data_IF_680489217051
#
_entry.id   IF_680489217051
#
_cell.length_a   1.000
_cell.length_b   1.000
_cell.length_c   1.000
_cell.angle_alpha   90.00
_cell.angle_beta   90.00
_cell.angle_gamma   90.00
#
_symmetry.space_group_name_H-M   'P 1'
#
loop_
_entity.id
_entity.type
_entity.pdbx_description
1 polymer ?
#
# COMPACT_ATOMS: atom_id res chain seq x y z
N UNK A 1 -6.72 23.70 -4.90
CA UNK A 1 -7.83 24.11 -3.55
C UNK A 1 -9.03 23.28 -3.66
N UNK A 2 -8.98 21.94 -2.69
CA UNK A 2 -9.97 21.90 -2.67
C UNK A 2 -10.78 22.62 -1.64
N UNK A 3 -11.54 23.06 -1.32
CA UNK A 3 -12.57 23.34 -0.68
C UNK A 3 -13.59 22.70 0.24
N UNK A 4 -13.01 21.95 1.15
CA UNK A 4 -14.13 21.46 2.27
C UNK A 4 -14.89 22.25 2.52
N UNK A 5 -16.30 22.48 2.00
CA UNK A 5 -17.56 23.44 2.62
C UNK A 5 -18.39 22.12 3.12
N UNK A 6 -18.25 22.15 4.56
CA UNK A 6 -19.14 21.75 5.44
C UNK A 6 -20.12 22.03 6.02
N UNK A 7 -21.03 22.77 5.04
CA UNK A 7 -22.18 22.98 5.47
C UNK A 7 -22.96 22.43 6.32
N UNK A 8 -23.35 22.00 7.96
CA UNK A 8 -24.36 21.31 8.35
C UNK A 8 -25.62 21.97 8.97
N UNK A 9 -26.58 21.07 8.85
CA UNK A 9 -27.99 21.77 9.35
C UNK A 9 -28.51 20.57 10.57
N UNK A 10 -27.54 21.58 11.31
CA UNK A 10 -28.74 20.49 12.63
C UNK A 10 -30.17 20.30 12.31
N UNK A 11 -30.38 20.00 11.86
CA UNK A 11 -32.27 19.14 11.98
C UNK A 11 -32.59 18.79 13.39
N UNK A 12 -33.22 20.42 13.97
CA UNK A 12 -33.75 20.01 15.14
C UNK A 12 -35.08 18.96 14.88
N UNK A 13 -35.26 17.62 15.42
CA UNK A 13 -35.96 16.67 15.24
C UNK A 13 -36.37 16.55 16.30
N UNK A 14 -37.21 16.79 17.27
CA UNK A 14 -37.68 16.79 18.24
C UNK A 14 -38.53 15.48 18.44
N UNK A 15 -38.04 14.55 19.06
CA UNK A 15 -38.45 12.92 19.84
C UNK A 15 -37.49 11.96 19.41
N UNK A 16 -37.18 11.51 20.09
CA UNK A 16 -36.71 9.73 20.25
C UNK A 16 -35.20 10.11 19.97
N UNK A 17 -34.37 10.80 21.11
CA UNK A 17 -33.42 9.41 21.72
C UNK A 17 -32.03 10.36 22.70
N UNK A 18 -31.95 9.94 24.00
CA UNK A 18 -31.13 10.98 24.77
C UNK A 18 -29.90 11.12 25.30
N UNK A 19 -29.63 12.16 24.47
CA UNK A 19 -28.47 13.19 25.17
C UNK A 19 -28.45 14.28 24.98
N UNK A 20 -27.16 15.11 26.21
CA UNK A 20 -27.15 16.67 25.52
C UNK A 20 -26.78 16.82 24.62
N UNK A 21 -27.39 18.08 24.24
CA UNK A 21 -26.61 18.93 22.67
C UNK A 21 -25.06 18.62 22.47
N UNK A 22 -24.00 19.05 23.63
CA UNK A 22 -22.89 18.29 23.32
C UNK A 22 -22.10 16.62 22.99
N UNK A 23 -22.95 16.07 24.07
CA UNK A 23 -22.98 14.97 23.28
C UNK A 23 -23.50 14.04 21.88
N UNK A 24 -24.33 15.50 21.41
CA UNK A 24 -24.88 15.14 19.90
C UNK A 24 -23.47 15.25 19.01
N UNK A 25 -23.19 16.69 19.17
CA UNK A 25 -22.25 17.05 18.80
C UNK A 25 -20.51 16.20 18.57
N UNK A 26 -20.27 15.37 19.52
CA UNK A 26 -19.61 14.55 20.00
C UNK A 26 -19.73 13.38 18.39
N UNK A 27 -21.00 12.79 18.97
CA UNK A 27 -21.27 11.60 17.92
C UNK A 27 -21.67 12.14 16.58
N UNK A 28 -22.39 13.76 16.24
CA UNK A 28 -21.81 13.77 14.84
C UNK A 28 -20.02 14.38 14.23
N UNK A 29 -19.57 14.72 14.92
CA UNK A 29 -17.84 14.92 14.96
C UNK A 29 -17.44 13.80 14.66
N UNK A 30 -17.59 12.77 15.67
CA UNK A 30 -17.10 11.61 15.09
C UNK A 30 -17.20 10.22 13.96
N UNK A 31 -18.91 10.78 13.77
CA UNK A 31 -18.98 10.23 12.83
C UNK A 31 -18.71 10.74 10.99
N UNK A 32 -18.40 12.13 11.25
CA UNK A 32 -17.80 12.64 10.36
C UNK A 32 -16.59 12.30 10.18
N UNK A 33 -15.66 12.10 10.83
CA UNK A 33 -14.08 11.61 11.64
C UNK A 33 -14.14 10.47 10.54
N UNK A 34 -15.05 9.26 11.10
CA UNK A 34 -15.37 7.93 10.48
C UNK A 34 -15.56 8.15 9.06
N UNK A 35 -16.33 8.63 8.19
CA UNK A 35 -16.49 8.59 6.84
C UNK A 35 -15.47 9.53 6.27
N UNK A 36 -14.50 10.15 6.99
CA UNK A 36 -13.52 10.53 6.08
C UNK A 36 -11.89 9.47 6.06
N UNK A 37 -12.07 8.76 7.12
CA UNK A 37 -11.35 7.52 7.10
C UNK A 37 -10.90 6.99 5.66
N UNK A 38 -12.06 6.67 4.59
CA UNK A 38 -11.62 6.04 3.37
C UNK A 38 -10.72 6.71 2.55
N UNK A 39 -11.01 8.21 2.72
CA UNK A 39 -10.34 9.53 1.86
C UNK A 39 -8.85 9.41 2.41
N UNK A 40 -8.81 9.65 3.68
CA UNK A 40 -7.55 10.12 4.56
C UNK A 40 -6.21 8.75 4.52
N UNK A 41 -7.35 7.60 4.86
CA UNK A 41 -6.08 6.20 4.89
C UNK A 41 -6.23 5.44 3.47
N UNK A 42 -5.58 6.07 2.62
CA UNK A 42 -5.13 5.55 0.98
C UNK A 42 -5.02 3.99 0.74
N UNK A 43 -4.01 3.80 1.88
CA UNK A 43 -3.02 2.91 2.39
C UNK A 43 -2.92 1.81 3.33
N UNK A 44 -2.15 0.45 3.61
CA UNK A 44 -2.62 -0.15 4.81
C UNK A 44 -1.62 0.44 6.33
N UNK A 45 -0.68 0.85 5.55
CA UNK A 45 0.14 1.79 6.47
C UNK A 45 -0.70 3.52 6.60
N UNK A 46 -1.06 3.89 6.34
CA UNK A 46 -2.13 5.07 7.22
C UNK A 46 -3.38 4.48 8.36
N UNK A 47 -3.80 3.45 7.30
CA UNK A 47 -4.66 2.57 8.32
C UNK A 47 -4.52 2.14 9.51
N UNK A 48 -3.18 1.25 9.65
CA UNK A 48 -2.62 0.91 10.73
C UNK A 48 -1.79 2.08 11.65
N UNK A 49 -1.69 3.09 11.60
CA UNK A 49 -0.92 4.20 12.03
C UNK A 49 -2.27 4.96 12.33
N UNK A 50 -3.46 5.04 11.74
CA UNK A 50 -4.94 5.32 12.33
C UNK A 50 -5.10 4.50 13.33
N UNK A 51 -5.20 3.30 13.62
CA UNK A 51 -5.69 2.49 14.35
C UNK A 51 -4.87 2.58 15.25
N UNK A 52 -3.49 2.27 15.51
CA UNK A 52 -2.67 2.84 16.63
C UNK A 52 -2.81 3.93 17.33
N UNK A 53 -2.98 5.29 16.86
CA UNK A 53 -3.21 6.37 17.31
C UNK A 53 -4.66 6.28 17.79
N UNK A 54 -5.56 6.14 17.64
CA UNK A 54 -7.16 5.51 17.90
C UNK A 54 -6.55 4.68 19.38
N UNK A 55 -6.11 3.56 19.44
CA UNK A 55 -5.98 2.62 20.40
C UNK A 55 -4.61 3.61 21.48
N UNK A 56 -4.05 4.45 21.15
CA UNK A 56 -3.23 5.47 22.19
C UNK A 56 -4.08 6.02 22.72
N UNK A 57 -5.09 7.04 21.81
CA UNK A 57 -5.90 7.69 22.72
C UNK A 57 -6.93 7.41 23.79
N UNK A 58 -7.39 6.00 22.84
CA UNK A 58 -8.41 5.36 23.86
C UNK A 58 -7.78 4.80 25.06
N UNK A 59 -6.87 4.65 25.62
CA UNK A 59 -5.79 4.61 26.66
C UNK A 59 -5.94 5.29 27.35
N UNK A 60 -5.17 6.58 26.73
CA UNK A 60 -4.89 7.78 27.21
C UNK A 60 -6.30 8.59 28.03
N UNK A 61 -7.08 8.66 27.15
CA UNK A 61 -8.87 9.71 27.10
C UNK A 61 -10.24 8.54 27.61
N UNK A 62 -9.84 7.53 28.21
CA UNK A 62 -11.05 6.48 28.24
C UNK A 62 -11.38 6.85 29.07
N UNK A 63 -13.07 7.08 28.82
CA UNK A 63 -14.15 7.73 29.91
C UNK A 63 -14.41 6.30 30.64
N UNK A 64 -14.13 5.00 30.16
CA UNK A 64 -14.21 3.70 30.79
C UNK A 64 -12.62 3.48 31.10
N UNK A 65 -12.55 3.13 32.36
CA UNK A 65 -11.37 1.98 32.67
C UNK A 65 -11.22 1.00 31.71
N UNK A 66 -10.36 0.60 30.72
CA UNK A 66 -9.74 0.19 29.66
C UNK A 66 -10.38 0.10 28.98
N UNK A 67 -10.47 0.98 28.21
CA UNK A 67 -11.24 1.77 26.86
C UNK A 67 -10.68 0.52 25.38
N UNK A 68 -10.70 -0.21 25.37
CA UNK A 68 -9.78 -0.70 24.10
C UNK A 68 -9.98 0.00 22.76
N UNK A 69 -10.83 0.84 22.00
CA UNK A 69 -11.25 1.77 21.50
C UNK A 69 -11.72 1.39 20.34
N UNK A 70 -11.62 0.18 20.31
CA UNK A 70 -12.76 -0.78 19.74
C UNK A 70 -14.01 -0.73 19.63
N UNK A 71 -15.11 0.29 19.59
CA UNK A 71 -16.24 0.48 19.64
C UNK A 71 -16.83 -0.07 18.35
N UNK A 72 -18.44 -0.44 18.22
CA UNK A 72 -19.36 -0.70 16.79
C UNK A 72 -18.70 0.23 15.97
N UNK A 73 -18.63 1.66 15.89
CA UNK A 73 -18.24 2.58 15.24
C UNK A 73 -17.10 2.14 14.52
N UNK A 74 -15.73 1.97 15.35
CA UNK A 74 -14.34 1.49 14.97
C UNK A 74 -14.37 0.87 14.29
N UNK A 75 -15.14 -0.47 14.36
CA UNK A 75 -15.28 -2.00 13.64
C UNK A 75 -15.91 -1.81 12.42
N UNK A 76 -17.29 -1.00 11.97
CA UNK A 76 -17.70 -1.04 10.76
C UNK A 76 -16.87 -0.15 10.34
N UNK A 77 -16.15 1.06 10.66
CA UNK A 77 -15.03 1.72 9.59
C UNK A 77 -14.26 1.53 8.99
N UNK A 78 -13.13 0.67 10.25
CA UNK A 78 -12.29 -0.50 9.55
C UNK A 78 -13.41 -1.68 8.62
N UNK A 79 -14.15 -2.14 8.95
CA UNK A 79 -14.83 -3.17 8.13
C UNK A 79 -14.94 -2.79 6.37
N UNK A 80 -15.55 -1.34 6.75
CA UNK A 80 -15.70 -0.71 5.30
C UNK A 80 -14.43 -0.13 4.68
N UNK A 81 -13.73 -0.63 5.13
CA UNK A 81 -11.99 0.12 4.58
C UNK A 81 -12.24 -0.90 3.46
N UNK A 82 -11.82 -2.31 3.97
CA UNK A 82 -12.21 -3.46 3.14
C UNK A 82 -12.78 -3.78 2.09
N UNK A 83 -13.84 -3.37 2.48
CA UNK A 83 -15.25 -3.78 1.68
C UNK A 83 -15.28 -2.78 0.31
N UNK A 84 -14.87 -1.19 0.66
CA UNK A 84 -14.75 -0.22 -0.34
C UNK A 84 -13.39 -0.32 -1.59
N UNK A 85 -12.97 -1.48 -1.25
CA UNK A 85 -11.46 -1.32 -2.46
C UNK A 85 -11.72 -2.33 -3.40
N UNK A 86 -11.60 -2.12 -4.19
CA UNK A 86 -11.53 -2.79 -5.83
C UNK A 86 -10.48 -3.85 -5.09
N UNK A 87 -10.89 -5.28 -5.57
CA UNK A 87 -10.11 -6.26 -5.57
C UNK A 87 -8.66 -6.54 -5.58
N UNK A 88 -8.93 -6.07 -6.66
CA UNK A 88 -7.23 -5.61 -7.35
C UNK A 88 -6.32 -4.97 -6.40
N UNK A 89 -6.94 -3.79 -6.25
CA UNK A 89 -5.91 -2.72 -5.18
C UNK A 89 -6.00 -3.74 -3.68
N UNK A 90 -7.27 -4.14 -3.36
CA UNK A 90 -6.97 -4.86 -1.86
C UNK A 90 -5.84 -5.88 -2.07
N UNK A 91 -5.81 -6.61 -3.01
CA UNK A 91 -4.83 -7.71 -3.30
C UNK A 91 -3.36 -7.25 -3.38
N UNK A 92 -2.62 -5.79 -3.84
CA UNK A 92 -1.95 -5.14 -3.66
C UNK A 92 -1.59 -4.52 -2.60
N UNK A 93 -2.36 -3.79 -1.69
CA UNK A 93 -2.49 -3.70 -0.36
C UNK A 93 -1.95 -4.74 0.78
N UNK A 94 -2.70 -6.10 0.43
CA UNK A 94 -2.00 -6.68 1.11
C UNK A 94 -0.89 -7.94 1.79
N UNK A 95 -0.72 -8.00 -0.06
CA UNK A 95 0.40 -8.86 -0.27
C UNK A 95 1.51 -7.07 0.16
N UNK A 96 1.81 -6.95 -0.17
CA UNK A 96 2.73 -5.46 -0.39
C UNK A 96 3.22 -5.05 1.20
N UNK A 97 1.83 -4.88 1.87
CA UNK A 97 1.98 -3.88 3.58
C UNK A 97 1.00 -4.64 4.15
N UNK A 98 1.45 -6.55 4.33
CA UNK A 98 0.84 -7.27 5.43
C UNK A 98 0.78 -6.79 6.75
N UNK A 99 2.27 -6.17 7.12
CA UNK A 99 2.25 -5.04 8.41
C UNK A 99 2.74 -4.09 8.21
N UNK A 100 2.38 -3.27 8.88
CA UNK A 100 3.04 -2.28 10.15
C UNK A 100 3.07 -1.22 11.11
N UNK A 101 4.15 -0.69 11.67
CA UNK A 101 3.88 -0.35 13.36
C UNK A 101 3.29 -1.11 14.03
N UNK A 102 3.67 -2.65 13.71
CA UNK A 102 3.03 -3.68 14.86
C UNK A 102 1.49 -4.22 14.56
N UNK A 103 1.32 -3.59 13.66
CA UNK A 103 -0.32 -4.07 13.36
C UNK A 103 -0.02 -5.03 11.98
N UNK A 104 -0.81 -5.58 11.83
CA UNK A 104 -1.15 -6.59 10.76
C UNK A 104 -2.69 -6.37 10.72
N UNK A 105 -3.01 -6.91 8.75
CA UNK A 105 -3.81 -7.14 8.04
C UNK A 105 -4.81 -8.13 9.00
N UNK A 106 -4.29 -9.18 9.61
CA UNK A 106 -4.74 -9.86 10.60
C UNK A 106 -5.94 -9.83 11.72
N UNK A 107 -4.64 -8.48 12.33
CA UNK A 107 -5.22 -8.39 14.08
C UNK A 107 -6.32 -7.10 13.86
N UNK A 108 -6.47 -6.42 12.67
CA UNK A 108 -7.54 -5.66 12.26
C UNK A 108 -8.59 -6.39 11.55
N UNK A 109 -8.90 -7.76 10.98
CA UNK A 109 -10.01 -8.56 10.17
C UNK A 109 -10.07 -9.15 11.65
N UNK A 110 -9.39 -9.57 12.53
CA UNK A 110 -9.95 -9.93 13.60
C UNK A 110 -10.67 -9.63 14.87
N UNK A 111 -10.24 -8.11 14.82
CA UNK A 111 -11.06 -7.17 15.43
C UNK A 111 -12.30 -6.35 15.01
N UNK A 112 -12.13 -6.23 13.75
CA UNK A 112 -12.98 -5.52 13.06
C UNK A 112 -14.40 -6.37 12.45
N UNK A 113 -14.14 -7.78 12.29
CA UNK A 113 -15.08 -8.78 11.86
C UNK A 113 -15.82 -8.38 10.34
N UNK A 114 -14.97 -7.99 9.46
CA UNK A 114 -15.79 -7.77 7.89
C UNK A 114 -16.73 -8.97 8.10
N UNK A 115 -18.13 -8.83 7.39
CA UNK A 115 -18.98 -9.34 7.12
C UNK A 115 -18.68 -9.30 5.25
N UNK A 116 -18.21 -10.34 4.68
CA UNK A 116 -18.62 -10.45 3.35
C UNK A 116 -19.38 -11.67 2.70
N UNK A 117 -20.02 -11.77 1.72
CA UNK A 117 -20.79 -12.59 1.44
C UNK A 117 -19.68 -13.09 0.59
N UNK A 118 -19.18 -14.95 0.54
CA UNK A 118 -18.54 -15.25 -0.56
C UNK A 118 -19.30 -15.48 -1.75
N UNK A 119 -21.12 -15.68 -1.56
CA UNK A 119 -21.56 -15.86 -3.09
C UNK A 119 -21.67 -14.70 -3.54
N UNK A 120 -21.21 -13.31 -3.30
CA UNK A 120 -21.76 -12.22 -3.87
C UNK A 120 -20.19 -11.54 -3.91
N UNK A 121 -19.42 -11.79 -3.28
CA UNK A 121 -18.41 -11.32 -3.55
C UNK A 121 -16.97 -12.17 -2.75
N UNK A 122 -16.74 -13.03 -4.02
CA UNK A 122 -15.96 -14.47 -3.73
C UNK A 122 -14.34 -13.83 -3.85
N UNK A 123 -13.98 -12.70 -4.46
CA UNK A 123 -12.75 -11.95 -4.71
C UNK A 123 -12.40 -11.65 -3.21
N UNK A 124 -13.13 -10.90 -2.70
CA UNK A 124 -12.68 -9.92 -1.31
C UNK A 124 -13.28 -10.96 -0.15
N UNK A 125 -14.02 -11.72 -0.18
CA UNK A 125 -13.82 -13.38 0.82
C UNK A 125 -12.80 -14.23 0.84
N UNK A 126 -12.34 -14.14 -0.16
CA UNK A 126 -10.63 -14.97 -0.39
C UNK A 126 -9.79 -14.14 -0.36
N UNK A 127 -9.67 -12.59 -0.55
CA UNK A 127 -8.38 -11.82 -0.06
C UNK A 127 -8.05 -11.60 1.49
N UNK A 128 -9.76 -11.75 1.89
CA UNK A 128 -9.62 -11.24 3.62
C UNK A 128 -9.19 -12.86 4.10
N UNK A 129 -9.96 -13.71 3.42
CA UNK A 129 -8.84 -15.15 3.88
C UNK A 129 -7.47 -15.58 3.85
N UNK A 130 -6.85 -15.07 2.85
CA UNK A 130 -5.50 -15.01 3.11
C UNK A 130 -4.89 -14.13 3.44
N UNK A 131 -5.46 -12.79 3.53
CA UNK A 131 -4.73 -12.00 5.25
C UNK A 131 -4.94 -13.04 6.23
N UNK A 132 -5.63 -13.55 6.91
CA UNK A 132 -5.60 -14.60 7.78
C UNK A 132 -5.28 -15.57 7.64
N UNK A 133 -5.19 -16.11 6.74
CA UNK A 133 -4.85 -17.80 6.79
C UNK A 133 -3.86 -18.07 5.93
N UNK A 134 -2.82 -17.38 5.32
CA UNK A 134 -2.13 -17.25 4.00
C UNK A 134 -2.38 -18.08 3.12
N UNK A 135 -3.69 -18.52 2.47
CA UNK A 135 -4.14 -19.20 1.42
C UNK A 135 -5.32 -18.70 0.96
N UNK A 136 -4.79 -19.09 -0.42
CA UNK A 136 -6.07 -18.20 -1.47
C UNK A 136 -6.87 -19.67 -2.30
N UNK A 137 -8.14 -19.52 -2.63
CA UNK A 137 -8.72 -20.13 -3.63
C UNK A 137 -8.77 -19.55 -4.97
N UNK A 138 -8.37 -20.18 -5.85
CA UNK A 138 -8.56 -19.84 -7.38
C UNK A 138 -10.27 -20.47 -8.03
N UNK A 139 -10.38 -21.14 -7.41
CA UNK A 139 -11.64 -21.84 -7.72
C UNK A 139 -12.78 -21.27 -6.53
N UNK A 140 -13.99 -21.08 -6.96
CA UNK A 140 -15.11 -20.68 -6.10
C UNK A 140 -15.92 -22.52 -5.71
N UNK A 141 -15.84 -22.93 -5.40
CA UNK A 141 -16.29 -24.21 -4.62
C UNK A 141 -18.01 -23.96 -4.29
N UNK A 142 -18.61 -24.53 -5.20
CA UNK A 142 -19.87 -24.71 -5.21
C UNK A 142 -20.52 -25.63 -4.45
N UNK A 143 -21.08 -25.14 -3.19
CA UNK A 143 -21.55 -26.56 -2.33
C UNK A 143 -22.48 -27.51 -3.17
N UNK A 144 -21.99 -29.02 -3.78
CA UNK A 144 -22.60 -29.78 -4.01
C UNK A 144 -22.06 -30.53 -5.51
N UNK A 145 -20.98 -29.60 -5.83
CA UNK A 145 -20.78 -30.02 -7.13
C UNK A 145 -19.49 -31.80 -6.74
N UNK A 146 -20.20 -32.73 -6.65
CA UNK A 146 -19.31 -33.72 -6.63
C UNK A 146 -20.50 -34.60 -7.90
N UNK A 147 -20.94 -33.79 -9.16
CA UNK A 147 -20.89 -34.08 -10.20
C UNK A 147 -19.80 -33.87 -11.72
N UNK A 148 -19.40 -35.10 -12.47
CA UNK A 148 -18.84 -34.36 -13.64
C UNK A 148 -19.47 -34.36 -14.71
N UNK A 149 -20.02 -32.41 -14.54
CA UNK A 149 -20.07 -31.81 -15.17
C UNK A 149 -19.48 -30.40 -15.42
N UNK A 150 -18.62 -30.63 -16.89
CA UNK A 150 -18.02 -29.18 -17.64
C UNK A 150 -18.77 -28.01 -17.39
N UNK A 151 -18.93 -27.30 -16.07
CA UNK A 151 -19.37 -26.30 -16.28
C UNK A 151 -17.99 -25.75 -16.89
N UNK A 152 -18.00 -24.38 -17.67
CA UNK A 152 -17.37 -23.23 -18.44
C UNK A 152 -16.55 -22.94 -16.90
N UNK A 153 -15.42 -23.06 -16.32
CA UNK A 153 -14.68 -22.43 -15.27
C UNK A 153 -14.51 -21.02 -15.39
N UNK A 154 -15.05 -20.11 -15.37
CA UNK A 154 -14.88 -18.56 -15.04
C UNK A 154 -13.18 -18.60 -14.69
N UNK A 155 -12.74 -18.05 -15.42
CA UNK A 155 -10.98 -18.20 -14.74
C UNK A 155 -11.05 -16.67 -13.69
N UNK A 156 -9.92 -17.34 -13.40
CA UNK A 156 -9.55 -16.22 -11.67
C UNK A 156 -9.60 -14.99 -11.95
N UNK A 157 -10.07 -14.28 -11.03
CA UNK A 157 -9.60 -12.89 -11.54
C UNK A 157 -8.20 -12.76 -11.54
N UNK A 158 -7.86 -11.25 -11.75
CA UNK A 158 -6.18 -10.42 -11.59
C UNK A 158 -6.25 -10.25 -10.28
N UNK A 159 -7.15 -10.31 -9.21
CA UNK A 159 -6.41 -10.30 -7.96
C UNK A 159 -6.36 -11.29 -7.23
N UNK A 160 -6.75 -12.49 -7.49
CA UNK A 160 -6.59 -13.49 -6.86
C UNK A 160 -5.38 -14.11 -7.55
N UNK A 161 -5.15 -14.40 -9.23
CA UNK A 161 -3.94 -14.47 -9.83
C UNK A 161 -2.51 -13.86 -9.11
N UNK A 162 -2.50 -12.34 -8.85
CA UNK A 162 -1.88 -11.45 -8.38
C UNK A 162 -1.00 -12.69 -7.09
N UNK A 163 -1.87 -12.35 -6.05
CA UNK A 163 -2.07 -13.26 -4.42
C UNK A 163 -1.24 -14.54 -4.68
N UNK A 164 -1.43 -15.14 -5.97
CA UNK A 164 -1.29 -16.64 -6.38
C UNK A 164 0.53 -16.17 -6.82
N UNK A 165 0.59 -15.26 -8.03
CA UNK A 165 2.21 -14.90 -8.22
C UNK A 165 2.88 -14.27 -6.96
N UNK A 166 2.04 -13.87 -6.07
CA UNK A 166 3.05 -13.74 -4.87
C UNK A 166 3.34 -14.99 -3.99
N UNK A 167 2.33 -15.77 -3.56
CA UNK A 167 2.58 -17.01 -3.23
C UNK A 167 3.68 -17.70 -3.89
N UNK A 168 3.81 -17.65 -5.44
CA UNK A 168 4.53 -19.09 -6.13
C UNK A 168 6.05 -17.85 -5.89
N UNK A 169 6.18 -16.55 -6.25
CA UNK A 169 7.49 -15.96 -5.86
C UNK A 169 8.34 -16.12 -4.89
N UNK A 170 7.29 -16.77 -3.69
CA UNK A 170 8.54 -17.10 -2.54
C UNK A 170 8.76 -18.06 -2.52
N UNK A 171 8.15 -19.01 -3.02
CA UNK A 171 8.92 -20.64 -3.11
C UNK A 171 9.83 -20.36 -4.21
N UNK A 172 10.28 -19.72 -4.81
CA UNK A 172 11.50 -19.39 -5.99
C UNK A 172 12.64 -19.69 -5.59
N UNK A 173 13.72 -20.11 -5.93
CA UNK A 173 15.43 -19.83 -5.58
C UNK A 173 15.66 -19.08 -6.43
N UNK A 174 16.73 -18.11 -6.33
CA UNK A 174 16.89 -17.45 -7.33
C UNK A 174 17.99 -17.96 -8.36
N UNK A 175 18.78 -19.07 -8.27
CA UNK A 175 19.76 -19.51 -8.55
C UNK A 175 19.06 -20.34 -9.52
N UNK A 176 18.25 -20.79 -9.42
CA UNK A 176 16.79 -21.81 -10.85
C UNK A 176 16.14 -21.04 -11.13
N UNK A 177 15.62 -19.78 -11.03
CA UNK A 177 14.23 -19.39 -11.05
C UNK A 177 13.92 -17.95 -11.26
N UNK A 178 15.35 -16.98 -11.57
CA UNK A 178 15.62 -15.75 -11.82
C UNK A 178 14.66 -15.26 -12.84
N UNK A 179 14.69 -16.27 -13.84
CA UNK A 179 13.99 -15.40 -15.34
C UNK A 179 12.51 -15.96 -15.03
N UNK A 180 12.08 -16.90 -14.23
CA UNK A 180 10.67 -16.71 -13.54
C UNK A 180 10.31 -15.75 -13.06
N UNK A 181 11.12 -15.32 -12.04
CA UNK A 181 10.91 -14.12 -11.13
C UNK A 181 10.46 -12.71 -11.92
N UNK A 182 11.46 -12.60 -13.09
CA UNK A 182 11.01 -11.64 -13.83
C UNK A 182 9.70 -11.47 -14.65
N UNK A 183 9.83 -12.72 -15.02
CA UNK A 183 8.05 -13.42 -15.77
C UNK A 183 7.32 -12.66 -14.97
N UNK A 184 7.76 -13.03 -13.80
CA UNK A 184 6.09 -12.95 -12.66
C UNK A 184 5.84 -11.27 -12.08
N UNK A 185 6.87 -10.39 -12.17
CA UNK A 185 6.96 -9.78 -12.39
C UNK A 185 6.70 -8.47 -13.29
N UNK A 186 6.76 -8.97 -14.62
CA UNK A 186 6.11 -8.46 -15.73
C UNK A 186 4.76 -8.30 -15.99
N UNK A 187 4.18 -10.03 -15.76
CA UNK A 187 2.93 -10.34 -15.71
C UNK A 187 1.89 -9.52 -14.94
N UNK A 188 2.16 -9.53 -13.67
CA UNK A 188 1.49 -9.91 -12.47
C UNK A 188 1.98 -8.03 -11.60
N UNK A 189 2.76 -7.35 -12.39
CA UNK A 189 3.21 -6.04 -11.72
C UNK A 189 3.85 -6.50 -10.27
N UNK A 190 4.51 -7.69 -9.90
CA UNK A 190 5.13 -7.73 -8.69
C UNK A 190 5.67 -6.07 -7.91
N UNK A 191 6.22 -6.19 -6.95
CA UNK A 191 7.00 -4.69 -6.58
C UNK A 191 8.14 -5.69 -5.25
N UNK A 192 8.98 -4.83 -5.24
CA UNK A 192 9.91 -5.21 -4.28
C UNK A 192 9.22 -6.06 -3.18
N UNK A 193 8.26 -5.72 -2.53
CA UNK A 193 8.27 -6.12 -1.19
C UNK A 193 7.30 -7.33 -1.00
N UNK A 194 6.97 -8.08 -2.41
CA UNK A 194 6.52 -9.39 -3.16
C UNK A 194 8.27 -10.68 -3.05
N UNK A 195 9.03 -10.09 -3.57
CA UNK A 195 10.20 -10.93 -3.92
C UNK A 195 11.11 -11.17 -2.51
N UNK A 196 11.87 -12.63 -2.56
CA UNK A 196 12.65 -12.67 -1.47
C UNK A 196 13.96 -12.19 -1.43
N UNK A 197 14.52 -11.90 -0.38
CA UNK A 197 15.59 -11.17 -0.14
C UNK A 197 16.67 -11.22 -1.03
N UNK A 198 16.75 -12.72 -1.69
CA UNK A 198 18.36 -13.02 -2.29
C UNK A 198 17.91 -12.55 -4.00
N UNK A 199 16.60 -12.41 -4.54
CA UNK A 199 16.30 -11.57 -5.85
C UNK A 199 16.81 -10.21 -6.11
N UNK A 200 16.36 -9.28 -4.45
CA UNK A 200 17.28 -8.20 -4.66
C UNK A 200 18.72 -7.74 -4.47
N UNK A 201 19.62 -8.91 -5.32
CA UNK A 201 20.73 -8.92 -5.82
C UNK A 201 20.78 -8.89 -6.97
N UNK A 202 19.64 -9.32 -7.80
CA UNK A 202 20.23 -9.53 -8.94
C UNK A 202 19.64 -8.26 -9.92
N UNK A 203 20.34 -7.77 -11.13
CA UNK A 203 20.25 -6.56 -12.06
C UNK A 203 18.95 -7.03 -13.36
N UNK A 204 18.73 -8.46 -13.82
CA UNK A 204 17.40 -8.13 -14.18
C UNK A 204 16.23 -8.15 -13.63
N UNK A 205 16.33 -9.06 -12.59
CA UNK A 205 14.99 -8.51 -11.38
C UNK A 205 14.76 -7.39 -11.22
N UNK A 206 15.84 -6.17 -10.93
CA UNK A 206 15.42 -4.88 -10.49
C UNK A 206 15.65 -4.16 -12.28
N UNK A 207 16.00 -4.35 -13.32
CA UNK A 207 15.46 -3.74 -14.53
C UNK A 207 13.68 -4.29 -14.71
N UNK A 208 13.37 -5.32 -14.20
CA UNK A 208 11.94 -5.55 -14.72
C UNK A 208 11.23 -4.79 -13.81
N UNK A 209 11.64 -5.03 -12.27
CA UNK A 209 10.95 -4.11 -11.57
C UNK A 209 11.22 -1.95 -11.82
N UNK A 210 11.91 -1.22 -12.63
CA UNK A 210 12.13 -0.44 -12.58
C UNK A 210 11.25 -0.09 -14.07
N UNK A 211 11.05 -0.60 -14.61
CA UNK A 211 9.31 -0.38 -15.69
C UNK A 211 8.34 0.04 -15.32
N UNK A 212 7.96 -0.23 -14.00
CA UNK A 212 6.49 -0.05 -13.98
C UNK A 212 6.84 0.94 -12.01
N UNK A 213 8.06 1.16 -12.01
CA UNK A 213 8.23 1.32 -10.30
C UNK A 213 7.80 2.76 -10.25
N UNK A 214 7.07 3.28 -9.07
CA UNK A 214 6.61 4.01 -8.64
C UNK A 214 7.92 4.95 -8.16
N UNK A 215 7.43 5.92 -8.56
CA UNK A 215 8.83 7.26 -8.42
C UNK A 215 9.37 7.35 -7.35
N UNK A 216 8.51 7.84 -5.83
CA UNK A 216 9.17 7.26 -4.86
C UNK A 216 9.68 6.46 -3.99
N UNK A 217 9.31 5.24 -4.91
CA UNK A 217 9.91 3.79 -4.76
C UNK A 217 11.15 3.60 -5.26
N UNK A 218 11.43 4.55 -6.56
CA UNK A 218 12.74 4.55 -7.50
C UNK A 218 13.99 5.64 -7.16
N UNK A 219 13.38 6.37 -6.74
CA UNK A 219 13.96 7.50 -5.78
C UNK A 219 15.09 7.05 -4.62
N UNK A 220 13.76 6.50 -3.48
CA UNK A 220 14.50 5.53 -2.56
C UNK A 220 15.34 4.38 -2.38
N UNK A 221 15.81 3.68 -3.80
CA UNK A 221 16.13 2.54 -4.51
C UNK A 221 17.47 3.10 -4.88
N UNK A 222 17.79 4.17 -5.41
CA UNK A 222 19.33 4.71 -6.12
C UNK A 222 20.37 3.78 -6.02
N UNK A 223 20.36 4.07 -4.55
CA UNK A 223 21.43 3.93 -3.81
C UNK A 223 21.82 1.91 -3.77
N UNK A 224 20.83 1.45 -4.18
CA UNK A 224 20.64 0.03 -4.41
C UNK A 224 20.64 -0.58 -5.61
N UNK A 225 20.28 0.46 -6.29
CA UNK A 225 20.18 0.11 -7.85
C UNK A 225 21.75 0.53 -8.64
N UNK A 226 22.52 1.20 -8.12
CA UNK A 226 23.59 1.77 -8.02
C UNK A 226 24.47 0.32 -7.59
N UNK A 227 24.91 0.14 -6.79
CA UNK A 227 25.32 -1.01 -5.93
C UNK A 227 25.50 -2.20 -6.25
N UNK A 228 24.20 -2.91 -7.01
CA UNK A 228 24.19 -3.97 -7.87
C UNK A 228 24.55 -3.87 -9.13
N UNK A 229 24.84 -2.55 -9.77
CA UNK A 229 25.28 -2.30 -10.98
C UNK A 229 24.49 -1.87 -11.97
N UNK A 230 23.13 -1.69 -11.79
CA UNK A 230 21.80 -1.32 -12.49
C UNK A 230 22.03 0.30 -13.47
N UNK A 231 22.57 0.51 -11.84
CA UNK A 231 23.07 2.28 -12.62
C UNK A 231 24.11 2.44 -12.51
N UNK A 232 25.05 1.79 -13.48
CA UNK A 232 26.49 1.88 -13.51
C UNK A 232 26.74 2.96 -14.86
N UNK A 233 27.40 4.09 -14.83
CA UNK A 233 28.32 4.91 -15.43
C UNK A 233 28.17 4.74 -17.06
N UNK A 234 27.11 5.54 -17.97
CA UNK A 234 26.64 5.49 -19.01
C UNK A 234 26.27 3.91 -18.99
N UNK A 235 25.15 2.98 -18.11
CA UNK A 235 24.33 2.32 -18.85
C UNK A 235 22.91 2.73 -18.92
N UNK A 236 21.94 2.71 -19.95
CA UNK A 236 20.61 3.16 -20.53
C UNK A 236 19.51 3.23 -19.57
N UNK A 237 19.83 2.89 -18.43
CA UNK A 237 19.27 2.53 -17.09
C UNK A 237 19.08 3.78 -16.74
N UNK A 238 20.11 4.80 -16.71
CA UNK A 238 20.61 5.65 -15.95
C UNK A 238 19.93 7.18 -16.71
N UNK A 239 19.97 7.08 -18.31
CA UNK A 239 18.87 8.21 -18.76
C UNK A 239 17.66 7.95 -18.36
N UNK A 240 17.29 6.25 -18.76
CA UNK A 240 15.50 6.55 -17.96
C UNK A 240 15.13 6.74 -16.48
N UNK A 241 15.78 7.11 -15.98
CA UNK A 241 16.10 7.58 -14.11
C UNK A 241 16.23 9.01 -14.36
N UNK A 242 17.17 9.37 -15.06
CA UNK A 242 17.45 11.08 -15.26
C UNK A 242 16.01 11.24 -16.13
N UNK A 243 15.58 10.90 -17.14
CA UNK A 243 14.35 11.41 -17.94
C UNK A 243 13.18 11.33 -16.95
N UNK A 244 13.00 10.56 -15.85
CA UNK A 244 12.03 10.65 -15.21
C UNK A 244 12.06 11.87 -13.70
N UNK A 245 13.01 11.86 -13.44
CA UNK A 245 13.68 12.65 -12.74
C UNK A 245 13.32 14.34 -12.86
N UNK A 246 13.55 14.55 -14.10
CA UNK A 246 13.97 15.96 -15.03
C UNK A 246 12.27 16.04 -15.56
N UNK A 247 11.33 15.18 -14.97
CA UNK A 247 9.99 15.35 -15.88
C UNK A 247 9.23 15.86 -14.73
N UNK A 248 8.44 17.15 -14.67
CA UNK A 248 7.60 18.35 -14.05
C UNK A 248 6.04 17.05 -14.01
N UNK A 249 5.58 17.39 -15.52
CA UNK A 249 4.63 16.54 -14.79
C UNK A 249 4.35 15.17 -14.50
N UNK A 250 5.83 14.21 -14.75
CA UNK A 250 5.76 13.18 -13.68
C UNK A 250 5.95 12.92 -12.16
N UNK A 251 6.87 14.37 -11.87
CA UNK A 251 6.85 14.24 -10.35
C UNK A 251 6.04 15.15 -9.82
N UNK A 252 4.88 15.80 -10.30
CA UNK A 252 3.50 16.45 -10.09
C UNK A 252 2.39 14.96 -10.21
N UNK A 253 2.54 13.93 -10.66
CA UNK A 253 1.81 13.22 -10.97
C UNK A 253 1.86 12.03 -9.89
N UNK A 254 3.34 11.64 -9.65
CA UNK A 254 3.62 11.05 -8.13
C UNK A 254 3.43 11.71 -6.47
N UNK A 255 3.36 13.14 -6.93
CA UNK A 255 3.19 13.56 -5.66
C UNK A 255 4.80 14.01 -4.98
N UNK A 256 5.64 14.30 -5.98
CA UNK A 256 7.17 14.21 -5.17
C UNK A 256 7.10 15.33 -4.31
N UNK A 257 7.31 15.37 -3.10
CA UNK A 257 7.37 16.81 -2.39
C UNK A 257 9.05 17.21 -2.05
N UNK A 258 9.66 18.26 -2.51
CA UNK A 258 10.78 18.64 -2.48
C UNK A 258 11.59 18.36 -1.66
N UNK A 259 10.85 18.56 -0.01
CA UNK A 259 11.68 17.56 1.15
C UNK A 259 12.53 16.19 0.95
N UNK A 260 11.46 15.30 0.14
CA UNK A 260 11.62 13.84 0.00
C UNK A 260 12.87 13.79 -1.39
N UNK A 261 12.82 14.84 -2.23
CA UNK A 261 13.96 14.89 -2.92
C UNK A 261 15.15 15.27 -2.49
N UNK A 262 15.36 16.41 -1.60
CA UNK A 262 16.57 17.00 -1.11
C UNK A 262 17.27 15.48 0.06
N UNK A 263 16.03 14.78 0.50
CA UNK A 263 16.67 14.42 1.47
C UNK A 263 17.40 12.70 0.81
N UNK A 264 16.35 12.53 -0.43
CA UNK A 264 16.98 11.58 -1.35
C UNK A 264 18.52 11.95 -2.06
N UNK A 265 18.78 13.23 -2.44
CA UNK A 265 20.40 13.86 -2.88
C UNK A 265 21.22 14.06 -1.60
N UNK A 266 20.90 14.19 -0.92
CA UNK A 266 21.46 14.21 0.16
C UNK A 266 22.13 12.72 0.73
N UNK A 267 21.36 11.51 0.72
CA UNK A 267 21.76 10.10 0.99
C UNK A 267 22.66 9.81 -0.08
N UNK A 268 22.24 10.15 -1.50
CA UNK A 268 22.80 9.81 -2.62
C UNK A 268 24.29 9.89 -2.55
N UNK A 269 24.76 11.01 -2.50
CA UNK A 269 25.52 12.11 -2.98
C UNK A 269 26.61 11.32 -1.90
N UNK A 270 25.67 11.26 -0.37
CA UNK A 270 26.76 10.76 0.83
C UNK A 270 28.02 9.49 0.34
N UNK A 271 27.54 8.39 -0.69
CA UNK A 271 28.03 7.35 -1.22
C UNK A 271 27.96 6.20 0.00
N UNK A 272 27.43 6.81 1.36
CA UNK A 272 27.05 5.32 1.86
C UNK A 272 25.81 5.37 2.32
N UNK A 273 25.07 4.32 3.08
CA UNK A 273 24.20 4.11 4.07
C UNK A 273 24.76 4.74 5.54
N UNK A 274 23.52 4.81 6.17
CA UNK A 274 23.14 5.96 7.56
C UNK A 274 23.18 4.51 8.92
N UNK A 275 22.68 3.39 8.63
CA UNK A 275 22.67 2.20 8.78
C UNK A 275 23.47 0.90 8.43
N UNK A 276 23.97 1.04 7.56
CA UNK A 276 24.57 0.08 6.90
C UNK A 276 25.70 0.05 6.21
N UNK A 277 25.93 -1.03 6.00
CA UNK A 277 27.57 -1.20 5.04
C UNK A 277 27.50 -1.37 3.76
N UNK A 278 26.52 -0.55 3.18
CA UNK A 278 26.07 -0.54 1.70
C UNK A 278 26.98 0.73 1.44
N UNK A 279 27.80 0.78 0.50
CA UNK A 279 28.14 1.64 -0.50
C UNK A 279 28.49 1.94 -1.66
N UNK A 280 28.71 3.35 -2.23
CA UNK A 280 28.14 3.42 -3.57
C UNK A 280 28.98 4.34 -4.19
N UNK A 281 29.50 4.85 -5.29
CA UNK A 281 29.92 5.42 -6.07
C UNK A 281 29.02 6.21 -6.93
N UNK A 282 28.45 7.82 -6.12
CA UNK A 282 27.44 8.76 -6.78
C UNK A 282 27.19 8.90 -8.05
N UNK A 283 26.30 8.35 -9.07
CA UNK A 283 26.68 8.47 -10.50
C UNK A 283 26.13 10.15 -10.65
N UNK A 284 26.89 10.94 -11.29
CA UNK A 284 26.92 12.40 -11.44
C UNK A 284 25.44 12.47 -12.22
N UNK A 285 25.29 11.94 -13.55
CA UNK A 285 24.17 11.90 -14.02
C UNK A 285 22.81 12.03 -13.13
N UNK A 286 22.32 11.08 -12.38
CA UNK A 286 22.11 11.19 -11.20
C UNK A 286 21.58 12.43 -9.90
N UNK A 287 22.74 12.36 -9.70
CA UNK A 287 23.16 13.48 -8.64
C UNK A 287 22.57 15.11 -9.25
N UNK A 288 22.91 15.55 -10.32
CA UNK A 288 22.26 16.52 -11.38
C UNK A 288 20.81 16.46 -11.53
N UNK A 289 19.74 15.04 -11.38
CA UNK A 289 18.88 15.16 -12.04
C UNK A 289 18.00 15.57 -10.60
N UNK A 290 19.20 14.77 -9.43
CA UNK A 290 17.78 14.86 -8.38
C UNK A 290 18.15 16.48 -7.68
N UNK A 291 19.25 17.45 -8.38
CA UNK A 291 19.00 18.71 -7.59
C UNK A 291 17.78 19.77 -8.84
N UNK A 292 17.99 19.25 -10.10
CA UNK A 292 17.06 19.34 -10.87
C UNK A 292 15.32 19.54 -10.67
N UNK A 293 15.22 18.02 -10.39
CA UNK A 293 13.96 17.97 -9.46
C UNK A 293 13.22 17.82 -8.17
N UNK A 294 13.97 18.83 -7.23
CA UNK A 294 14.18 19.72 -6.28
C UNK A 294 13.10 20.96 -6.80
N UNK A 295 13.99 21.51 -7.09
CA UNK A 295 13.54 22.87 -7.92
C UNK A 295 11.98 22.64 -8.78
N UNK A 296 11.92 21.49 -9.57
CA UNK A 296 10.84 21.27 -10.51
C UNK A 296 9.49 21.16 -9.19
N UNK A 297 10.01 20.35 -8.41
CA UNK A 297 8.89 19.67 -7.08
C UNK A 297 8.24 20.83 -6.52
N UNK A 298 8.91 22.06 -6.19
CA UNK A 298 8.42 23.40 -5.90
C UNK A 298 6.83 23.94 -7.07
N UNK A 299 7.40 23.83 -8.36
CA UNK A 299 6.55 24.34 -9.21
C UNK A 299 5.09 23.39 -8.94
N UNK A 300 4.76 22.43 -8.07
CA UNK A 300 3.46 21.87 -8.34
C UNK A 300 2.60 22.56 -6.68
N UNK A 301 3.64 23.17 -5.69
CA UNK A 301 2.99 23.50 -4.69
C UNK A 301 2.89 24.83 -4.48
N UNK A 302 2.83 25.66 -5.55
CA UNK A 302 2.86 27.77 -5.86
C UNK A 302 2.36 26.87 -7.37
#
# INVERSE_FOLDING_TARGET
MIQFRFRYKVKDNTGRDGGTSEQQYYRALQLAAFEAVNCVCRIPTHLFTFVEYCELIAKATGVKENSSGWGRGMRATIGNWYKSKDPSLLAMHITKYPQRGGWSHRDLLRLAHPRVDPERDFDRSELLRYAVKGEISLKRRREGEDSEGMTEEEPPSKALLLVNAVLDVKKLALETDEQKAVELIAKFGLVREHLPPDFLNSVPVWRALLQKMPMTAMIRNLAKMTVIGLLADGAGEVNNVVAKLTDPEQLKAARIHPMSVLMASTTYTAGHGDKGKLQWTPVVAITKALDEAFYLSFKYYY
#
